data_IF_480947808370
#
_entry.id   IF_480947808370
#
_cell.length_a   1.000
_cell.length_b   1.000
_cell.length_c   1.000
_cell.angle_alpha   90.00
_cell.angle_beta   90.00
_cell.angle_gamma   90.00
#
_symmetry.space_group_name_H-M   'P 1'
#
loop_
_entity.id
_entity.type
_entity.pdbx_description
1 polymer ?
#
# COMPACT_ATOMS: atom_id res chain seq x y z
N UNK A 1 -2.76 -0.31 -20.62
CA UNK A 1 -1.84 -1.16 -20.35
C UNK A 1 -1.90 -1.40 -19.07
N UNK A 2 -2.37 -2.42 -18.35
CA UNK A 2 -2.85 -2.29 -16.40
C UNK A 2 -1.27 -2.30 -15.81
N UNK A 3 -1.65 -1.61 -14.71
CA UNK A 3 -0.33 -1.77 -13.86
C UNK A 3 -0.80 -1.93 -12.51
N UNK A 4 -0.22 -2.24 -11.74
CA UNK A 4 -0.75 -2.76 -9.85
C UNK A 4 0.30 -1.78 -9.35
N UNK A 5 -0.18 -1.09 -8.22
CA UNK A 5 0.34 -0.33 -7.29
C UNK A 5 0.03 -0.58 -5.90
N UNK A 6 1.13 -0.65 -4.97
CA UNK A 6 0.76 -0.76 -3.49
C UNK A 6 1.39 0.59 -2.71
N UNK A 7 0.04 1.19 -2.77
CA UNK A 7 -0.06 2.42 -1.77
C UNK A 7 -0.78 2.40 -0.25
N UNK A 8 -0.26 3.39 0.35
CA UNK A 8 -0.91 3.63 1.65
C UNK A 8 0.05 4.14 2.46
N UNK A 9 0.34 3.91 3.97
CA UNK A 9 0.89 4.51 5.18
C UNK A 9 0.13 4.18 6.52
N UNK A 10 0.36 4.78 6.81
CA UNK A 10 -0.41 5.18 8.30
C UNK A 10 -0.81 6.29 8.61
N UNK A 11 -2.27 5.34 9.16
CA UNK A 11 -3.42 5.91 9.31
C UNK A 11 -4.38 6.48 10.42
N UNK A 12 -4.20 7.69 10.89
CA UNK A 12 -5.00 8.47 11.84
C UNK A 12 -6.10 7.45 12.65
N UNK A 13 -7.10 7.50 12.09
CA UNK A 13 -8.21 6.27 12.43
C UNK A 13 -8.44 5.68 10.52
N UNK A 14 -9.29 4.48 11.04
CA UNK A 14 -9.57 3.79 9.89
C UNK A 14 -10.21 3.89 9.16
N UNK A 15 -11.78 5.28 9.67
CA UNK A 15 -12.16 5.78 9.05
C UNK A 15 -11.81 7.17 8.02
N UNK A 16 -10.77 7.47 8.50
CA UNK A 16 -9.74 8.55 7.84
C UNK A 16 -9.45 8.32 6.26
N UNK A 17 -9.92 8.28 5.07
CA UNK A 17 -9.79 7.90 3.83
C UNK A 17 -7.93 8.49 3.77
N UNK A 18 -7.10 8.86 4.27
CA UNK A 18 -5.90 9.47 4.05
C UNK A 18 -4.98 8.97 5.24
N UNK A 19 -3.81 8.86 4.70
CA UNK A 19 -2.38 8.56 5.85
C UNK A 19 -2.07 9.48 6.20
N UNK A 20 -1.34 10.19 7.12
CA UNK A 20 -0.94 10.81 7.81
C UNK A 20 -0.12 11.28 7.16
N UNK A 21 0.05 12.66 7.27
CA UNK A 21 1.07 13.30 5.96
C UNK A 21 3.25 13.11 6.12
N UNK A 22 3.25 12.59 5.46
CA UNK A 22 4.84 12.31 5.42
C UNK A 22 4.80 10.58 5.92
N UNK A 23 3.80 9.87 5.92
CA UNK A 23 3.76 8.26 5.96
C UNK A 23 3.57 7.77 5.06
N UNK A 24 3.08 8.47 3.62
CA UNK A 24 2.57 7.97 2.48
C UNK A 24 3.70 7.02 2.07
N UNK A 25 3.57 5.63 1.40
CA UNK A 25 4.10 4.80 0.93
C UNK A 25 3.51 4.62 -0.32
N UNK A 26 3.84 4.41 -1.97
CA UNK A 26 3.80 3.98 -3.20
C UNK A 26 4.75 2.72 -3.79
N UNK A 27 4.21 1.72 -4.00
CA UNK A 27 5.48 0.78 -4.79
C UNK A 27 4.75 0.45 -5.89
N UNK A 28 5.65 0.23 -6.96
CA UNK A 28 5.25 0.27 -8.51
C UNK A 28 5.65 0.66 -8.91
N UNK A 29 5.14 0.54 -10.42
CA UNK A 29 4.18 -0.04 -11.15
C UNK A 29 4.76 -1.73 -11.17
N UNK A 30 3.77 -2.04 -10.69
CA UNK A 30 4.60 -3.73 -10.77
C UNK A 30 3.58 -4.35 -12.33
N UNK A 31 4.03 -5.11 -12.98
CA UNK A 31 3.05 -5.59 -14.44
C UNK A 31 1.84 -6.95 -13.76
N UNK A 32 2.07 -7.36 -12.99
CA UNK A 32 0.92 -8.06 -12.12
C UNK A 32 0.53 -8.04 -10.95
N UNK A 33 -0.67 -8.36 -10.81
CA UNK A 33 -1.24 -8.44 -9.21
C UNK A 33 -0.22 -9.02 -7.87
N UNK A 34 0.08 -10.00 -8.66
CA UNK A 34 0.78 -10.88 -7.78
C UNK A 34 2.09 -10.55 -7.51
N UNK A 35 2.99 -10.09 -8.31
CA UNK A 35 4.18 -9.32 -7.73
C UNK A 35 4.01 -7.88 -6.73
N UNK A 36 2.59 -7.19 -6.78
CA UNK A 36 2.12 -6.16 -6.22
C UNK A 36 2.19 -6.76 -4.93
N UNK A 37 1.04 -7.86 -4.58
CA UNK A 37 0.75 -8.37 -3.18
C UNK A 37 2.02 -9.30 -2.45
N UNK A 38 3.22 -9.54 -3.21
CA UNK A 38 4.26 -10.30 -2.78
C UNK A 38 5.25 -9.00 -1.83
N UNK A 39 5.04 -7.75 -2.54
CA UNK A 39 5.47 -6.44 -1.99
C UNK A 39 4.69 -6.14 -0.65
N UNK A 40 3.20 -5.60 -1.30
CA UNK A 40 2.32 -5.83 0.15
C UNK A 40 2.35 -6.74 1.60
N UNK A 41 2.96 -7.82 0.86
CA UNK A 41 3.07 -8.90 2.35
C UNK A 41 4.30 -8.61 3.29
N UNK A 42 5.37 -7.88 2.07
CA UNK A 42 6.55 -8.17 2.52
C UNK A 42 6.73 -6.69 3.71
N UNK A 43 6.27 -5.72 3.06
CA UNK A 43 5.87 -4.40 3.93
C UNK A 43 5.03 -4.19 5.14
N UNK A 44 4.05 -4.98 4.92
CA UNK A 44 3.19 -4.93 6.36
C UNK A 44 3.51 -5.75 7.34
N UNK A 45 3.96 -7.14 6.59
CA UNK A 45 5.28 -7.77 8.20
C UNK A 45 6.24 -6.71 8.75
N UNK A 46 7.40 -6.29 7.70
CA UNK A 46 7.86 -4.89 8.36
C UNK A 46 7.61 -4.08 9.54
N UNK A 47 6.30 -3.88 9.61
CA UNK A 47 5.55 -2.70 10.21
C UNK A 47 4.46 -3.34 10.87
N UNK A 48 4.50 -4.91 11.11
CA UNK A 48 3.71 -5.46 11.91
C UNK A 48 2.95 -4.76 13.41
N UNK A 49 4.19 -4.01 13.95
CA UNK A 49 4.04 -3.49 15.30
C UNK A 49 2.68 -1.87 15.07
N UNK A 50 2.69 -1.51 13.92
CA UNK A 50 1.76 -0.20 13.75
C UNK A 50 0.66 -0.75 13.22
N UNK A 51 -0.03 -0.22 14.69
CA UNK A 51 -1.30 -0.73 14.14
C UNK A 51 -2.14 -0.02 12.94
N UNK A 52 -2.05 1.02 12.64
CA UNK A 52 -2.55 2.31 11.60
C UNK A 52 -1.81 1.55 10.51
N UNK A 53 -0.32 0.55 10.50
CA UNK A 53 0.08 1.14 9.11
C UNK A 53 -0.57 0.09 8.28
N UNK A 54 -1.34 0.56 7.18
CA UNK A 54 -2.31 0.06 6.22
C UNK A 54 -1.48 0.19 5.28
N UNK A 55 -1.62 -0.55 3.88
CA UNK A 55 -1.06 -0.87 2.49
C UNK A 55 -2.15 -1.27 1.77
N UNK A 56 -2.39 -0.73 0.47
CA UNK A 56 -3.71 -1.63 -0.27
C UNK A 56 -3.07 -2.05 -1.92
N UNK A 57 -3.01 -3.03 -2.21
CA UNK A 57 -2.98 -3.42 -3.79
C UNK A 57 -4.09 -2.86 -4.85
N UNK A 58 -3.52 -1.41 -5.98
CA UNK A 58 -4.89 -0.54 -6.57
C UNK A 58 -4.08 -1.17 -8.01
N UNK A 59 -5.02 -1.39 -8.71
CA UNK A 59 -5.18 -1.50 -10.48
C UNK A 59 -5.47 -0.25 -10.71
N UNK A 60 -4.53 0.29 -11.68
CA UNK A 60 -4.88 1.54 -12.13
C UNK A 60 -4.26 1.04 -13.75
N UNK A 61 -5.80 1.44 -14.82
CA UNK A 61 -5.91 1.41 -15.97
C UNK A 61 -4.92 2.68 -16.62
N UNK A 62 -3.79 2.60 -17.58
CA UNK A 62 -3.30 3.49 -18.29
C UNK A 62 -4.04 4.05 -19.58
#
# INVERSE_FOLDING_TARGET
MTNFYVEGGIFKDLADPAPIAGTEERYGPFPTEQEADKTWRARMADKIDICNHRLRVIRRDA
#
